data_IF_157814883627
#
_entry.id   IF_157814883627
#
_cell.length_a   1.000
_cell.length_b   1.000
_cell.length_c   1.000
_cell.angle_alpha   90.00
_cell.angle_beta   90.00
_cell.angle_gamma   90.00
#
_symmetry.space_group_name_H-M   'P 1'
#
loop_
_entity.id
_entity.type
_entity.pdbx_description
1 polymer ?
#
# COMPACT_ATOMS: atom_id res chain seq x y z
N UNK A 1 -14.55 -4.46 -28.57
CA UNK A 1 -13.50 -3.81 -27.96
C UNK A 1 -11.90 -4.70 -27.61
N UNK A 2 -11.24 -4.42 -28.62
CA UNK A 2 -10.03 -5.51 -28.57
C UNK A 2 -9.41 -5.16 -27.18
N UNK A 3 -9.30 -6.53 -26.16
CA UNK A 3 -9.11 -6.21 -25.24
C UNK A 3 -7.53 -6.28 -25.36
N UNK A 4 -7.17 -6.92 -26.44
CA UNK A 4 -5.31 -6.95 -26.70
C UNK A 4 -4.81 -6.31 -27.94
N UNK A 5 -3.90 -5.43 -27.33
CA UNK A 5 -3.59 -4.79 -28.89
C UNK A 5 -2.39 -6.02 -29.66
N UNK A 6 -2.85 -6.54 -30.81
CA UNK A 6 -2.40 -7.16 -31.50
C UNK A 6 -0.71 -7.43 -32.19
N UNK A 7 -0.72 -5.73 -31.95
CA UNK A 7 0.65 -5.43 -32.87
C UNK A 7 1.51 -5.86 -31.29
N UNK A 8 1.13 -5.72 -30.32
CA UNK A 8 2.23 -6.22 -28.88
C UNK A 8 2.36 -7.27 -28.79
N UNK A 9 1.12 -7.95 -29.05
CA UNK A 9 1.12 -9.58 -29.05
C UNK A 9 2.33 -9.97 -30.20
N UNK A 10 2.59 -9.49 -30.85
CA UNK A 10 3.07 -10.02 -32.08
C UNK A 10 4.23 -9.71 -31.98
N UNK A 11 4.19 -8.53 -32.00
CA UNK A 11 6.21 -7.80 -31.19
C UNK A 11 6.82 -8.82 -30.12
N UNK A 12 5.71 -9.35 -29.07
CA UNK A 12 6.79 -9.95 -27.93
C UNK A 12 6.57 -10.76 -28.35
N UNK A 13 5.94 -12.02 -29.31
CA UNK A 13 6.39 -13.08 -29.63
C UNK A 13 7.40 -13.24 -30.73
N UNK A 14 7.19 -12.29 -32.08
CA UNK A 14 8.57 -12.67 -32.97
C UNK A 14 9.87 -12.28 -32.37
N UNK A 15 9.54 -11.14 -31.07
CA UNK A 15 11.43 -10.94 -30.74
C UNK A 15 11.79 -11.62 -29.38
N UNK A 16 10.94 -12.42 -28.97
CA UNK A 16 10.89 -13.77 -27.91
C UNK A 16 10.91 -12.91 -26.83
N UNK A 17 10.55 -12.22 -26.16
CA UNK A 17 10.51 -10.79 -25.24
C UNK A 17 9.59 -11.93 -23.85
N UNK A 18 9.38 -13.12 -24.34
CA UNK A 18 8.51 -13.51 -23.25
C UNK A 18 9.49 -13.90 -21.38
N UNK A 19 10.33 -14.03 -22.08
CA UNK A 19 11.42 -14.07 -20.96
C UNK A 19 12.07 -12.92 -20.13
N UNK A 20 11.98 -11.60 -21.05
CA UNK A 20 12.19 -10.21 -20.76
C UNK A 20 10.56 -10.02 -19.76
N UNK A 21 9.34 -10.44 -20.28
CA UNK A 21 8.35 -10.17 -19.36
C UNK A 21 8.77 -10.95 -18.26
N UNK A 22 8.71 -11.59 -18.01
CA UNK A 22 9.09 -12.94 -16.53
C UNK A 22 10.08 -11.98 -15.92
N UNK A 23 11.12 -11.22 -16.58
CA UNK A 23 12.43 -10.94 -15.88
C UNK A 23 12.20 -9.66 -15.54
N UNK A 24 10.93 -8.95 -14.68
CA UNK A 24 10.49 -8.10 -14.11
C UNK A 24 11.40 -7.50 -12.56
N UNK A 25 11.06 -6.19 -12.18
CA UNK A 25 11.80 -5.69 -10.52
C UNK A 25 10.64 -5.83 -9.96
N UNK A 26 10.92 -6.73 -8.89
CA UNK A 26 9.59 -6.88 -7.65
C UNK A 26 10.02 -6.06 -6.19
N UNK A 27 9.16 -5.70 -5.84
CA UNK A 27 9.73 -5.35 -4.33
C UNK A 27 8.12 -5.59 -3.26
N UNK A 28 8.18 -5.70 -2.01
CA UNK A 28 6.90 -5.52 -1.03
C UNK A 28 7.57 -5.16 -0.21
N UNK A 29 6.05 -4.28 0.77
CA UNK A 29 6.38 -3.59 1.86
C UNK A 29 4.63 -4.37 2.46
N UNK A 30 4.60 -5.05 3.79
CA UNK A 30 4.04 -5.32 4.53
C UNK A 30 3.85 -4.80 6.02
N UNK A 31 2.68 -4.37 5.56
CA UNK A 31 2.19 -3.33 7.15
C UNK A 31 1.97 -4.80 8.05
N UNK A 32 2.34 -4.60 9.29
CA UNK A 32 1.62 -5.46 10.55
C UNK A 32 1.38 -4.52 12.04
N UNK A 33 0.41 -5.07 12.64
CA UNK A 33 0.38 -4.08 14.18
C UNK A 33 0.72 -5.12 15.26
N UNK A 34 2.14 -4.41 15.66
CA UNK A 34 1.97 -5.29 16.82
C UNK A 34 1.12 -5.69 18.24
N UNK A 35 0.89 -6.54 18.73
CA UNK A 35 0.21 -6.76 19.68
C UNK A 35 0.66 -7.12 20.83
N UNK A 36 -0.37 -7.31 22.01
CA UNK A 36 -0.45 -8.38 23.20
C UNK A 36 -0.79 -10.02 23.06
N UNK A 37 -0.26 -10.58 23.84
CA UNK A 37 -0.94 -12.12 23.94
C UNK A 37 -2.50 -11.98 23.81
N UNK A 38 -3.08 -10.80 24.19
CA UNK A 38 -4.34 -11.39 24.10
C UNK A 38 -4.71 -10.04 22.41
N UNK A 39 -3.95 -10.04 21.43
CA UNK A 39 -4.52 -9.16 20.86
C UNK A 39 -5.05 -8.05 20.61
N UNK A 40 -4.55 -7.10 21.99
CA UNK A 40 -4.60 -5.85 22.07
C UNK A 40 -3.06 -4.79 21.55
N UNK A 41 -3.39 -3.97 20.76
CA UNK A 41 -2.34 -2.83 20.53
C UNK A 41 -1.39 -2.79 21.33
N UNK A 42 -0.11 -2.78 20.53
CA UNK A 42 1.05 -2.77 21.77
C UNK A 42 1.43 -1.01 22.22
N UNK A 43 1.49 -0.91 23.51
CA UNK A 43 1.93 0.43 23.86
C UNK A 43 3.09 0.52 23.66
N UNK A 44 4.44 -0.22 23.34
CA UNK A 44 5.53 -0.11 23.71
C UNK A 44 6.46 0.89 22.50
N UNK A 45 7.14 0.81 22.89
CA UNK A 45 8.18 1.82 21.41
C UNK A 45 8.40 0.87 20.56
N UNK A 46 9.01 1.63 18.87
CA UNK A 46 9.91 0.41 18.41
C UNK A 46 10.89 0.53 18.89
N UNK A 47 11.45 -1.59 18.80
CA UNK A 47 12.35 -2.02 19.27
C UNK A 47 13.42 -1.83 18.83
N UNK A 48 14.85 -0.58 19.69
CA UNK A 48 15.49 -0.11 19.82
C UNK A 48 16.82 -1.21 18.91
N UNK A 49 16.35 -2.14 18.67
CA UNK A 49 17.30 -3.09 17.96
C UNK A 49 17.26 -2.84 16.73
N UNK A 50 16.25 -2.48 16.16
CA UNK A 50 16.16 -1.99 14.57
C UNK A 50 16.65 -0.49 14.11
N UNK A 51 17.20 -0.30 15.05
CA UNK A 51 17.94 1.51 14.87
C UNK A 51 17.13 2.28 14.63
N UNK A 52 17.71 3.60 13.54
CA UNK A 52 16.95 4.52 13.49
C UNK A 52 15.88 3.94 11.94
N UNK A 53 14.42 3.65 12.16
CA UNK A 53 13.31 3.64 11.75
C UNK A 53 14.00 4.62 10.45
N UNK A 54 14.07 5.59 10.32
CA UNK A 54 13.79 6.54 8.94
C UNK A 54 15.15 6.11 7.72
N UNK A 55 16.36 5.65 8.76
CA UNK A 55 17.58 5.53 8.16
C UNK A 55 17.00 4.08 7.77
N UNK A 56 16.49 2.51 8.08
CA UNK A 56 16.48 1.81 8.30
C UNK A 56 15.97 0.94 6.78
N UNK A 57 16.76 0.81 5.83
CA UNK A 57 15.84 0.36 4.91
C UNK A 57 14.89 -1.01 4.59
N UNK A 58 14.87 -1.52 5.60
CA UNK A 58 13.87 -2.62 5.89
C UNK A 58 13.20 -3.06 6.88
N UNK A 59 12.87 -2.14 7.81
CA UNK A 59 12.21 -1.94 9.16
C UNK A 59 12.28 -0.68 9.76
N UNK A 60 10.61 -0.47 9.31
CA UNK A 60 10.41 0.56 9.86
C UNK A 60 8.78 1.09 10.44
N UNK A 61 8.44 2.10 11.06
CA UNK A 61 7.24 2.59 11.35
C UNK A 61 5.96 3.14 10.36
N UNK A 62 5.16 2.83 9.89
CA UNK A 62 4.04 3.65 9.35
C UNK A 62 3.37 4.80 10.38
N UNK A 63 2.48 4.74 9.83
CA UNK A 63 1.30 5.56 11.09
C UNK A 63 1.40 5.79 12.43
N UNK A 64 1.78 4.86 12.93
CA UNK A 64 1.60 4.20 14.51
C UNK A 64 3.04 3.96 14.95
N UNK A 65 3.12 4.06 16.30
CA UNK A 65 3.97 3.38 16.81
C UNK A 65 4.21 1.88 16.94
N UNK A 66 3.13 1.04 17.37
CA UNK A 66 2.28 -0.26 16.42
C UNK A 66 2.51 -0.42 15.60
N UNK A 67 2.74 0.11 14.74
CA UNK A 67 2.72 -0.23 12.89
C UNK A 67 4.06 -0.69 12.58
N UNK A 68 4.69 -1.72 12.63
CA UNK A 68 5.74 -1.99 11.74
C UNK A 68 5.68 -2.06 10.45
N UNK A 69 6.43 -1.31 9.65
CA UNK A 69 6.44 -1.85 8.39
C UNK A 69 7.43 -2.45 7.81
N UNK A 70 7.65 -3.55 7.37
CA UNK A 70 8.58 -4.52 6.46
C UNK A 70 8.86 -3.83 5.04
N UNK A 71 9.88 -3.53 4.50
CA UNK A 71 10.17 -3.45 3.04
C UNK A 71 11.44 -4.13 2.63
N UNK A 72 10.76 -4.88 1.64
CA UNK A 72 12.06 -5.86 0.60
C UNK A 72 12.86 -5.04 -0.16
N UNK A 73 14.13 -4.77 -0.26
CA UNK A 73 15.04 -4.82 -1.56
C UNK A 73 14.14 -5.28 -2.68
N UNK A 74 15.17 -4.73 -4.44
CA UNK A 74 14.26 -4.36 -5.23
C UNK A 74 14.92 -6.02 -5.64
N UNK A 75 14.20 -7.32 -6.00
CA UNK A 75 14.72 -8.45 -6.44
C UNK A 75 13.99 -8.39 -7.80
N UNK A 76 14.47 -9.64 -8.50
CA UNK A 76 14.28 -9.96 -9.93
C UNK A 76 13.76 -11.33 -10.06
N UNK A 77 13.39 -11.87 -9.35
CA UNK A 77 12.86 -13.03 -9.02
C UNK A 77 11.67 -12.80 -7.66
N UNK A 78 10.33 -13.30 -8.21
CA UNK A 78 9.41 -13.77 -6.88
C UNK A 78 10.07 -14.39 -5.75
N UNK A 79 10.84 -15.16 -5.95
CA UNK A 79 11.57 -16.65 -5.32
C UNK A 79 12.38 -15.69 -4.20
N UNK A 80 13.16 -14.76 -4.90
CA UNK A 80 14.09 -13.96 -4.03
C UNK A 80 13.14 -12.83 -3.34
N UNK A 81 11.49 -12.54 -3.69
CA UNK A 81 11.12 -11.77 -2.42
C UNK A 81 10.59 -12.22 -1.63
N UNK A 82 10.33 -13.25 -1.79
CA UNK A 82 9.40 -14.24 -0.46
C UNK A 82 10.42 -14.66 0.41
N UNK A 83 12.00 -14.42 0.01
CA UNK A 83 12.95 -15.19 1.13
C UNK A 83 13.04 -14.11 1.43
N UNK A 84 13.56 -12.90 0.76
CA UNK A 84 13.99 -11.24 1.55
C UNK A 84 12.95 -10.82 3.00
N UNK A 85 11.58 -11.62 2.46
CA UNK A 85 9.82 -11.06 3.27
C UNK A 85 10.16 -12.00 4.31
N UNK A 86 10.49 -13.23 4.25
CA UNK A 86 10.64 -14.00 5.61
C UNK A 86 11.75 -14.10 6.35
N UNK A 87 12.61 -13.75 5.96
CA UNK A 87 14.04 -13.38 6.39
C UNK A 87 13.77 -11.85 7.18
N UNK A 88 13.46 -10.95 7.09
CA UNK A 88 13.15 -9.68 7.47
C UNK A 88 11.75 -10.02 8.62
N UNK A 89 10.96 -10.85 8.57
CA UNK A 89 9.81 -11.13 9.13
C UNK A 89 10.50 -11.93 10.40
N UNK A 90 11.28 -13.11 10.03
CA UNK A 90 11.22 -13.65 11.52
C UNK A 90 11.97 -12.99 11.88
N UNK A 91 13.07 -11.89 11.37
CA UNK A 91 13.91 -10.96 11.86
C UNK A 91 13.22 -9.92 12.88
N UNK A 92 12.13 -9.24 12.36
CA UNK A 92 11.22 -8.70 13.13
C UNK A 92 10.47 -9.72 14.68
N UNK A 93 9.82 -11.04 14.26
CA UNK A 93 9.35 -11.52 15.64
C UNK A 93 10.09 -11.76 16.09
N UNK A 94 11.52 -12.52 16.18
CA UNK A 94 12.35 -12.78 17.20
C UNK A 94 12.87 -11.65 18.03
N UNK A 95 12.44 -10.35 17.74
CA UNK A 95 13.07 -9.00 18.42
C UNK A 95 12.10 -8.24 18.59
N UNK A 96 11.01 -8.49 18.47
CA UNK A 96 9.89 -7.87 19.27
C UNK A 96 9.20 -8.28 20.72
N UNK A 97 9.86 -9.13 21.39
CA UNK A 97 9.62 -9.24 23.04
C UNK A 97 8.77 -10.38 22.86
N UNK A 98 7.96 -10.08 23.89
CA UNK A 98 6.80 -11.01 24.11
C UNK A 98 4.99 -10.75 23.27
N UNK A 99 5.37 -9.86 22.26
CA UNK A 99 4.81 -9.09 20.92
C UNK A 99 4.37 -9.88 20.39
N UNK A 100 3.11 -9.89 19.51
CA UNK A 100 3.08 -10.62 18.15
C UNK A 100 2.69 -9.62 16.51
N UNK A 101 2.51 -10.23 15.81
CA UNK A 101 2.40 -9.31 14.18
C UNK A 101 0.96 -9.77 14.19
N UNK A 102 0.02 -8.76 14.19
CA UNK A 102 -1.04 -8.83 13.87
C UNK A 102 -1.37 -9.43 12.33
N UNK A 103 -2.33 -10.61 12.48
CA UNK A 103 -2.20 -11.13 10.79
C UNK A 103 -3.09 -10.74 10.04
N UNK A 104 -4.24 -9.89 10.14
CA UNK A 104 -5.31 -9.13 9.34
C UNK A 104 -4.84 -7.67 8.78
N UNK A 105 -5.34 -6.97 7.80
CA UNK A 105 -5.50 -5.70 7.37
C UNK A 105 -6.23 -4.77 8.89
N UNK A 106 -7.64 -5.66 8.81
CA UNK A 106 -7.91 -4.70 9.70
C UNK A 106 -7.99 -5.19 10.92
N UNK A 107 -7.64 -3.87 11.79
CA UNK A 107 -6.80 -3.67 12.91
C UNK A 107 -7.65 -4.67 14.06
N UNK A 108 -7.07 -5.63 15.32
CA UNK A 108 -7.20 -5.78 16.65
C UNK A 108 -8.06 -5.04 17.21
N UNK A 109 -7.90 -5.18 18.76
CA UNK A 109 -8.44 -4.55 19.14
C UNK A 109 -7.81 -3.35 19.71
N UNK A 110 -8.94 -2.70 19.81
CA UNK A 110 -8.51 -0.71 19.33
C UNK A 110 -8.67 -0.10 20.92
N UNK A 111 -7.77 0.75 21.70
CA UNK A 111 -7.95 1.70 22.53
C UNK A 111 -8.92 2.83 21.92
N UNK A 112 -8.58 3.87 22.58
CA UNK A 112 -9.41 5.26 22.45
C UNK A 112 -8.69 5.63 21.12
N UNK A 113 -9.43 6.85 20.73
CA UNK A 113 -8.47 7.30 19.75
C UNK A 113 -7.48 8.09 19.97
N UNK A 114 -7.63 8.54 20.89
CA UNK A 114 -5.97 9.37 22.05
C UNK A 114 -4.87 8.72 22.15
N UNK A 115 -5.45 7.74 22.62
CA UNK A 115 -4.86 6.53 23.05
C UNK A 115 -3.54 5.77 22.56
N UNK A 116 -4.35 5.25 20.89
CA UNK A 116 -3.34 4.43 19.73
C UNK A 116 -1.59 5.51 19.27
N UNK A 117 -1.21 5.39 19.70
CA UNK A 117 0.68 5.92 19.96
C UNK A 117 0.56 6.14 18.66
N UNK A 118 1.08 7.52 17.59
CA UNK A 118 1.49 7.98 17.47
C UNK A 118 3.24 7.37 16.74
N UNK A 119 3.25 7.08 15.78
CA UNK A 119 5.12 6.74 15.28
C UNK A 119 5.82 8.33 15.40
N UNK A 120 6.90 8.11 17.00
CA UNK A 120 7.68 9.01 16.80
C UNK A 120 8.89 8.86 15.44
N UNK A 121 9.14 9.75 14.85
CA UNK A 121 9.66 9.75 13.97
C UNK A 121 11.20 10.29 14.29
N UNK A 122 11.03 11.47 15.36
CA UNK A 122 12.28 11.80 15.48
C UNK A 122 12.78 12.79 14.67
N UNK A 123 11.29 13.39 13.69
CA UNK A 123 11.83 14.42 12.79
C UNK A 123 11.02 14.95 12.94
N UNK A 124 10.79 16.95 12.78
CA UNK A 124 9.71 17.45 12.96
C UNK A 124 8.94 17.90 11.94
N UNK A 125 9.00 17.11 10.66
CA UNK A 125 8.37 17.03 9.65
C UNK A 125 7.49 16.00 9.74
N UNK A 126 8.10 14.68 9.84
CA UNK A 126 7.41 13.33 9.93
C UNK A 126 5.87 13.07 10.93
N UNK A 127 6.64 13.56 12.09
CA UNK A 127 5.83 13.47 13.41
C UNK A 127 4.86 14.74 12.87
N UNK A 128 4.69 15.90 12.33
CA UNK A 128 3.58 16.67 12.00
C UNK A 128 2.95 16.43 11.40
N UNK A 129 3.22 16.05 10.17
CA UNK A 129 2.56 14.91 9.08
C UNK A 129 1.83 14.33 9.70
N UNK A 130 2.22 13.08 10.31
CA UNK A 130 0.98 12.19 11.38
C UNK A 130 0.07 12.57 11.79
N UNK A 131 0.80 13.86 12.81
CA UNK A 131 -0.62 14.59 13.62
C UNK A 131 -1.11 15.07 13.44
N UNK A 132 -1.52 15.60 11.49
CA UNK A 132 -2.25 16.41 10.98
C UNK A 132 -3.64 15.31 10.25
N UNK A 133 -2.57 13.68 9.62
CA UNK A 133 -3.53 13.14 9.13
C UNK A 133 -4.38 12.50 10.49
N UNK A 134 -3.28 11.78 12.10
CA UNK A 134 -4.69 11.69 12.92
C UNK A 134 -5.88 12.97 13.26
N UNK A 135 -6.01 14.24 13.20
CA UNK A 135 -6.72 15.21 13.48
C UNK A 135 -7.72 14.98 11.94
N UNK A 136 -6.77 14.53 10.78
CA UNK A 136 -7.69 14.61 9.62
C UNK A 136 -8.40 13.22 9.20
N UNK A 137 -8.11 12.50 9.86
CA UNK A 137 -8.85 11.01 9.61
C UNK A 137 -9.64 9.93 10.60
N UNK A 138 -8.62 10.30 11.91
CA UNK A 138 -8.86 9.64 12.79
C UNK A 138 -7.61 8.51 13.10
N UNK A 139 -7.17 8.28 14.06
CA UNK A 139 -6.09 7.14 14.11
C UNK A 139 -6.39 5.96 13.75
N UNK A 140 -7.40 5.52 14.69
CA UNK A 140 -8.12 3.87 14.17
C UNK A 140 -8.09 3.56 12.94
N UNK A 141 -9.08 4.94 11.88
CA UNK A 141 -8.33 4.22 10.41
C UNK A 141 -6.91 4.32 9.89
N UNK A 142 -5.92 4.50 10.51
CA UNK A 142 -4.69 5.04 10.53
C UNK A 142 -3.72 3.47 10.30
N UNK A 143 -4.36 2.91 11.49
CA UNK A 143 -3.93 1.56 11.92
C UNK A 143 -4.23 0.38 11.02
N UNK A 144 -5.11 0.51 10.04
CA UNK A 144 -5.68 -0.82 8.99
C UNK A 144 -3.94 -0.92 8.04
N UNK A 145 -3.32 -2.38 8.45
CA UNK A 145 -2.51 -2.43 7.42
C UNK A 145 -2.56 -3.24 6.13
N UNK A 146 -1.50 -3.06 5.13
CA UNK A 146 -1.72 -3.46 3.92
C UNK A 146 -0.53 -4.29 3.60
N UNK A 147 -0.33 -5.18 2.31
CA UNK A 147 0.51 -5.05 1.64
C UNK A 147 0.49 -4.03 -0.08
N UNK A 148 1.73 -3.41 0.50
CA UNK A 148 2.46 -3.06 -1.64
C UNK A 148 2.97 -3.94 -2.44
N UNK A 149 2.42 -3.86 -3.77
CA UNK A 149 3.33 -4.66 -4.43
C UNK A 149 3.92 -3.23 -5.46
N UNK A 150 5.02 -3.41 -5.38
CA UNK A 150 6.11 -2.76 -5.89
C UNK A 150 6.36 -3.38 -7.45
N UNK A 151 6.62 -2.82 -8.38
CA UNK A 151 6.49 -3.51 -9.82
C UNK A 151 7.39 -2.60 -11.15
N UNK A 152 8.04 -2.89 -11.66
CA UNK A 152 8.81 -2.27 -13.07
C UNK A 152 9.15 -3.71 -13.57
N UNK A 153 9.33 -2.51 -14.94
CA UNK A 153 9.43 -3.86 -16.20
C UNK A 153 11.57 -4.00 -16.31
N UNK A 154 12.10 -4.64 -16.57
CA UNK A 154 13.39 -4.35 -16.74
C UNK A 154 13.48 -3.30 -17.99
N UNK A 155 14.42 -2.95 -18.10
CA UNK A 155 14.70 -1.30 -18.98
C UNK A 155 15.11 -2.13 -20.44
N UNK A 156 15.21 -3.18 -20.63
CA UNK A 156 15.91 -4.21 -21.70
C UNK A 156 13.93 -4.30 -22.19
N UNK A 157 13.90 -5.30 -21.73
CA UNK A 157 12.13 -4.76 -21.98
C UNK A 157 11.68 -4.03 -22.97
N UNK A 158 11.49 -2.99 -21.87
CA UNK A 158 11.40 -1.53 -22.32
C UNK A 158 11.80 -1.12 -23.62
N UNK A 159 13.34 -0.92 -23.39
CA UNK A 159 13.89 -0.63 -24.57
C UNK A 159 13.46 -1.61 -26.18
N UNK A 160 13.34 -2.86 -25.86
CA UNK A 160 13.00 -3.49 -27.23
C UNK A 160 11.90 -3.22 -27.78
N UNK A 161 10.42 -2.72 -26.87
CA UNK A 161 9.14 -2.10 -27.58
C UNK A 161 9.45 -0.97 -27.98
N UNK A 162 10.43 0.04 -27.34
CA UNK A 162 10.63 1.27 -27.79
C UNK A 162 11.24 1.41 -29.20
N UNK A 163 11.99 0.59 -29.71
CA UNK A 163 12.49 0.66 -30.66
C UNK A 163 11.38 0.20 -31.99
N UNK A 164 10.71 -0.29 -31.33
CA UNK A 164 9.21 -1.22 -32.37
C UNK A 164 8.09 -0.01 -32.51
N UNK A 165 7.92 0.67 -31.53
CA UNK A 165 6.29 1.62 -31.29
C UNK A 165 7.27 3.15 -30.60
N UNK A 166 8.14 3.48 -31.02
CA UNK A 166 8.22 4.80 -30.23
C UNK A 166 7.72 6.03 -31.28
N UNK A 167 7.50 6.12 -32.51
CA UNK A 167 7.23 6.69 -33.41
C UNK A 167 7.82 8.21 -33.31
N UNK A 168 8.91 8.20 -33.23
CA UNK A 168 9.50 9.31 -33.08
C UNK A 168 9.44 9.87 -31.71
N UNK A 169 8.69 9.32 -31.03
CA UNK A 169 8.83 9.62 -29.39
C UNK A 169 9.84 9.49 -28.73
N UNK A 170 11.06 10.40 -27.68
CA UNK A 170 11.69 10.00 -26.91
C UNK A 170 11.40 8.83 -25.85
N UNK A 171 12.99 7.97 -25.40
CA UNK A 171 12.00 6.95 -24.45
C UNK A 171 11.52 7.39 -23.16
N UNK A 172 12.42 8.57 -22.50
CA UNK A 172 11.09 8.82 -21.66
C UNK A 172 9.48 9.11 -21.65
N UNK A 173 9.31 9.47 -22.33
CA UNK A 173 7.69 9.99 -22.81
C UNK A 173 7.24 8.87 -23.08
N UNK A 174 7.81 7.54 -23.89
CA UNK A 174 7.35 6.41 -24.16
C UNK A 174 7.07 5.46 -23.05
N UNK A 175 8.59 5.92 -22.10
CA UNK A 175 8.48 5.03 -20.98
C UNK A 175 7.22 5.43 -20.07
N UNK A 176 6.68 6.27 -19.70
CA UNK A 176 5.88 6.86 -19.04
C UNK A 176 4.45 6.91 -19.76
N UNK A 177 4.40 6.95 -21.42
CA UNK A 177 3.13 6.25 -21.37
C UNK A 177 2.89 5.05 -21.31
N UNK A 178 3.83 4.25 -21.60
CA UNK A 178 3.27 2.80 -20.66
C UNK A 178 3.05 2.66 -19.78
N UNK A 179 3.89 3.20 -18.25
CA UNK A 179 3.13 3.03 -17.23
C UNK A 179 1.95 3.75 -17.20
N UNK A 180 1.54 4.83 -17.62
CA UNK A 180 0.34 5.44 -17.84
C UNK A 180 -0.69 4.48 -18.03
N UNK A 181 -0.54 4.07 -19.46
CA UNK A 181 -1.42 2.97 -19.32
C UNK A 181 -1.61 1.50 -19.10
N UNK A 182 -0.47 1.27 -18.01
CA UNK A 182 -0.79 0.09 -17.20
C UNK A 182 -1.39 0.61 -15.87
N UNK A 183 -0.99 2.04 -15.39
CA UNK A 183 -2.18 2.77 -14.49
C UNK A 183 -3.62 2.07 -14.47
N UNK A 184 -3.66 3.05 -16.10
CA UNK A 184 -5.53 3.40 -16.09
C UNK A 184 -6.21 1.71 -16.11
N UNK A 185 -5.20 0.86 -17.15
CA UNK A 185 -6.28 -0.57 -17.20
C UNK A 185 -6.11 -1.21 -15.63
N UNK A 186 -5.17 -1.13 -14.70
CA UNK A 186 -4.83 -1.17 -13.38
C UNK A 186 -6.40 -0.51 -12.82
N UNK A 187 -6.49 0.69 -12.56
CA UNK A 187 -8.00 1.17 -12.17
C UNK A 187 -8.90 0.51 -12.83
N UNK A 188 -9.38 0.43 -14.07
CA UNK A 188 -10.25 -0.39 -14.65
C UNK A 188 -10.49 -1.88 -14.33
N UNK A 189 -9.32 -2.76 -14.05
CA UNK A 189 -9.41 -3.99 -13.93
C UNK A 189 -9.19 -4.32 -12.66
N UNK A 190 -8.74 -3.59 -11.46
CA UNK A 190 -8.68 -3.78 -10.18
C UNK A 190 -9.44 -4.88 -9.27
N UNK A 191 -10.59 -4.75 -9.48
CA UNK A 191 -11.93 -5.05 -8.77
C UNK A 191 -11.76 -6.60 -8.67
N UNK A 192 -10.67 -7.14 -10.03
CA UNK A 192 -10.37 -8.42 -9.47
C UNK A 192 -9.55 -8.81 -8.80
N UNK A 193 -8.61 -8.19 -8.91
CA UNK A 193 -7.59 -8.25 -7.87
C UNK A 193 -8.49 -8.55 -6.42
N UNK A 194 -9.05 -7.63 -6.04
CA UNK A 194 -9.88 -6.85 -4.68
C UNK A 194 -10.71 -8.40 -4.66
N UNK A 195 -11.40 -8.96 -5.85
CA UNK A 195 -12.07 -9.62 -5.42
C UNK A 195 -11.59 -11.20 -5.23
N UNK A 196 -10.63 -11.74 -5.97
CA UNK A 196 -9.25 -12.61 -5.82
C UNK A 196 -9.12 -12.70 -4.28
N UNK A 197 -8.47 -11.38 -4.11
CA UNK A 197 -7.63 -11.56 -2.52
C UNK A 197 -7.62 -10.58 -1.69
N UNK A 198 -9.10 -10.28 -1.29
CA UNK A 198 -9.88 -9.38 -0.53
C UNK A 198 -9.62 -10.39 0.61
N UNK A 199 -8.83 -10.05 1.96
CA UNK A 199 -9.10 -10.86 2.92
C UNK A 199 -9.68 -9.69 3.79
N UNK A 200 -10.84 -9.05 4.09
CA UNK A 200 -10.93 -8.00 5.18
C UNK A 200 -12.61 -8.07 5.46
N UNK A 201 -13.00 -9.23 5.40
CA UNK A 201 -14.52 -9.43 5.63
C UNK A 201 -14.81 -8.84 6.87
N UNK A 202 -14.29 -8.81 7.92
CA UNK A 202 -15.02 -8.79 9.69
C UNK A 202 -13.72 -7.83 9.96
N UNK A 203 -14.52 -7.21 10.67
CA UNK A 203 -13.30 -5.97 11.65
C UNK A 203 -13.90 -6.33 13.41
N UNK A 204 -13.21 -5.77 14.47
CA UNK A 204 -13.52 -5.72 15.53
C UNK A 204 -14.62 -4.61 15.98
N UNK A 205 -15.12 -4.97 16.97
CA UNK A 205 -16.34 -4.04 17.70
C UNK A 205 -15.77 -2.58 18.38
N UNK A 206 -14.23 -2.45 18.55
CA UNK A 206 -13.65 -0.93 18.77
C UNK A 206 -13.19 -0.69 17.67
N UNK A 207 -13.46 -0.37 16.14
CA UNK A 207 -13.20 -0.15 15.25
C UNK A 207 -13.77 1.39 15.56
N UNK A 208 -14.66 1.97 14.07
CA UNK A 208 -14.92 3.01 14.55
C UNK A 208 -16.69 3.14 14.51
N UNK A 209 -16.93 3.94 15.55
CA UNK A 209 -17.96 3.80 16.16
C UNK A 209 -19.14 3.67 15.64
N UNK A 210 -19.66 4.93 13.79
CA UNK A 210 -20.20 4.82 12.88
C UNK A 210 -20.23 3.40 12.36
N UNK A 211 -18.77 2.67 11.98
CA UNK A 211 -18.94 1.80 11.25
C UNK A 211 -19.90 0.46 11.60
N UNK A 212 -19.62 0.11 13.35
CA UNK A 212 -19.60 -0.83 14.02
C UNK A 212 -21.73 -0.64 13.96
N UNK A 213 -22.12 0.67 13.99
CA UNK A 213 -23.00 0.62 14.23
C UNK A 213 -24.16 0.60 12.87
N UNK A 214 -23.32 0.60 11.72
CA UNK A 214 -24.02 0.02 10.31
C UNK A 214 -23.96 -1.36 9.88
N UNK A 215 -23.12 -2.15 11.08
CA UNK A 215 -22.71 -3.62 10.67
C UNK A 215 -23.60 -4.82 11.66
N UNK A 216 -23.23 -5.78 10.93
CA UNK A 216 -24.05 -7.03 11.80
C UNK A 216 -22.89 -7.08 12.86
N UNK A 217 -23.33 -7.93 13.78
CA UNK A 217 -22.07 -8.41 15.23
C UNK A 217 -22.84 -9.49 15.19
N UNK A 218 -21.23 -10.10 15.72
CA UNK A 218 -21.40 -11.79 16.59
C UNK A 218 -21.31 -11.91 17.90
N UNK A 219 -21.47 -12.26 19.33
CA UNK A 219 -21.23 -12.33 20.61
C UNK A 219 -19.81 -12.05 21.20
N UNK A 220 -18.88 -12.69 19.71
CA UNK A 220 -17.26 -12.37 20.42
C UNK A 220 -17.32 -11.00 20.05
N UNK A 221 -17.55 -10.14 19.77
CA UNK A 221 -17.68 -8.36 19.43
C UNK A 221 -16.75 -8.67 17.90
N UNK A 222 -16.67 -9.25 17.20
CA UNK A 222 -16.58 -9.30 15.56
C UNK A 222 -17.62 -8.61 14.91
N UNK A 223 -17.57 -7.76 13.78
CA UNK A 223 -18.24 -7.05 12.90
C UNK A 223 -18.22 -7.68 11.84
N UNK A 224 -18.91 -7.35 10.95
CA UNK A 224 -18.90 -7.62 9.92
C UNK A 224 -20.36 -6.90 8.78
N UNK A 225 -20.23 -6.58 7.35
CA UNK A 225 -21.10 -6.67 6.63
C UNK A 225 -21.40 -7.71 5.48
N UNK A 226 -22.61 -7.78 5.16
CA UNK A 226 -23.38 -9.36 4.25
C UNK A 226 -22.65 -8.78 2.91
N UNK A 227 -21.75 -10.09 1.98
CA UNK A 227 -21.36 -10.06 0.93
C UNK A 227 -19.93 -9.00 1.00
N UNK A 228 -19.35 -8.21 2.34
CA UNK A 228 -18.33 -7.59 2.10
C UNK A 228 -17.08 -8.91 1.88
N UNK A 229 -16.12 -8.56 1.13
CA UNK A 229 -14.74 -9.33 0.89
C UNK A 229 -13.81 -8.50 1.57
N UNK A 230 -14.25 -7.16 1.28
CA UNK A 230 -12.80 -6.01 1.74
C UNK A 230 -13.31 -4.86 2.51
N UNK A 231 -13.02 -4.76 3.89
CA UNK A 231 -13.54 -3.47 4.55
C UNK A 231 -12.90 -2.55 3.82
N UNK A 232 -11.26 -2.89 3.65
CA UNK A 232 -9.89 -1.81 3.87
C UNK A 232 -10.23 -1.10 2.26
N UNK A 233 -10.83 -1.77 0.91
CA UNK A 233 -10.87 -1.24 -0.33
C UNK A 233 -12.59 -1.10 -0.37
N UNK A 234 -13.45 -0.95 0.42
CA UNK A 234 -14.66 0.06 0.25
C UNK A 234 -14.55 1.65 1.48
N UNK A 235 -16.01 2.14 1.63
CA UNK A 235 -15.89 2.98 1.92
C UNK A 235 -15.56 2.75 3.56
N UNK A 236 -15.53 2.10 3.99
CA UNK A 236 -15.17 2.15 5.20
C UNK A 236 -13.82 1.88 5.68
N UNK A 237 -12.61 1.69 4.70
CA UNK A 237 -11.51 1.25 4.43
C UNK A 237 -10.64 2.78 4.87
N UNK A 238 -9.52 1.98 3.71
CA UNK A 238 -8.68 3.20 3.79
C UNK A 238 -8.63 4.18 2.56
N UNK A 239 -8.72 5.47 2.78
CA UNK A 239 -9.14 6.49 1.90
C UNK A 239 -8.91 8.03 1.98
N UNK A 240 -9.22 8.89 1.38
CA UNK A 240 -8.68 10.07 1.34
C UNK A 240 -10.39 10.70 1.67
N UNK A 241 -11.12 11.84 2.61
CA UNK A 241 -12.65 12.19 2.72
C UNK A 241 -13.01 12.01 1.20
N UNK A 242 -12.60 13.07 0.43
CA UNK A 242 -13.17 13.59 -0.65
C UNK A 242 -12.71 12.35 -1.78
N UNK A 243 -13.23 11.97 -3.01
CA UNK A 243 -13.08 11.56 -4.29
C UNK A 243 -12.08 12.51 -4.84
N UNK A 244 -10.84 12.43 -5.71
CA UNK A 244 -10.60 13.24 -6.01
C UNK A 244 -10.44 12.48 -7.89
N UNK A 245 -10.31 13.14 -8.41
CA UNK A 245 -10.15 12.34 -9.83
C UNK A 245 -8.93 13.01 -10.36
N UNK A 246 -7.80 12.39 -10.39
CA UNK A 246 -6.55 12.19 -10.96
C UNK A 246 -6.19 11.45 -12.62
N UNK A 247 -6.24 12.93 -12.86
CA UNK A 247 -5.50 11.98 -14.61
C UNK A 247 -4.76 11.48 -15.02
N UNK A 248 -4.90 10.11 -15.28
CA UNK A 248 -3.77 9.29 -15.84
C UNK A 248 -3.50 9.29 -17.57
N UNK A 249 -3.70 10.98 -18.54
CA UNK A 249 -3.33 10.77 -19.64
C UNK A 249 -1.91 10.82 -19.97
N UNK A 250 -1.52 12.12 -19.30
CA UNK A 250 -0.66 12.18 -18.99
C UNK A 250 0.52 12.35 -17.90
N UNK A 251 1.95 12.45 -17.55
CA UNK A 251 2.40 12.86 -16.41
C UNK A 251 2.62 14.38 -16.20
N UNK A 252 2.50 15.31 -17.04
CA UNK A 252 2.28 16.60 -16.95
C UNK A 252 0.79 16.45 -16.38
N UNK A 253 -0.41 15.93 -16.78
CA UNK A 253 -1.66 16.60 -16.08
C UNK A 253 -1.62 15.81 -14.95
N UNK A 254 -1.32 14.79 -14.64
CA UNK A 254 -1.06 13.95 -13.08
C UNK A 254 -0.68 14.72 -12.03
N UNK A 255 1.12 15.26 -12.34
CA UNK A 255 1.35 16.64 -11.63
C UNK A 255 0.44 17.70 -11.26
N UNK A 256 0.07 17.80 -12.44
CA UNK A 256 -0.61 19.31 -12.30
C UNK A 256 -1.72 18.90 -11.19
N UNK A 257 -2.53 18.36 -11.40
CA UNK A 257 -3.48 18.05 -10.55
C UNK A 257 -3.08 17.10 -9.05
N UNK A 258 -2.38 16.73 -8.68
CA UNK A 258 -1.54 16.68 -7.66
C UNK A 258 -1.29 17.63 -6.96
N UNK A 259 -0.33 18.69 -7.75
CA UNK A 259 0.10 19.94 -7.04
C UNK A 259 -0.77 20.76 -6.73
N UNK A 260 -2.33 21.04 -7.61
CA UNK A 260 -3.32 21.90 -7.44
C UNK A 260 -3.76 21.50 -5.53
N UNK A 261 -3.99 19.97 -5.63
CA UNK A 261 -4.27 18.96 -4.64
C UNK A 261 -3.93 19.80 -3.28
N UNK A 262 -2.54 19.74 -3.26
CA UNK A 262 -1.51 19.87 -2.36
C UNK A 262 -1.38 21.63 -2.21
N UNK A 263 -1.47 22.32 -3.22
CA UNK A 263 -1.27 23.66 -2.80
C UNK A 263 -3.11 24.45 -2.65
N UNK A 264 -4.03 23.81 -2.80
CA UNK A 264 -5.29 24.09 -2.30
C UNK A 264 -5.60 23.58 -0.64
N UNK A 265 -4.56 23.12 -0.14
CA UNK A 265 -4.83 22.22 1.05
C UNK A 265 -5.89 21.27 1.44
N UNK A 266 -6.63 20.88 0.10
CA UNK A 266 -7.09 19.28 0.08
C UNK A 266 -6.35 17.82 0.07
N UNK A 267 -4.97 18.32 -0.23
CA UNK A 267 -4.06 17.64 0.66
C UNK A 267 -2.71 18.44 1.46
N UNK A 268 -2.59 17.68 2.25
CA UNK A 268 -1.38 18.38 3.06
C UNK A 268 -0.17 17.98 2.19
N UNK A 269 0.22 17.23 1.39
CA UNK A 269 1.57 16.68 0.59
C UNK A 269 0.96 15.64 -0.12
N UNK A 270 2.07 16.06 -1.13
CA UNK A 270 1.93 15.06 -1.91
C UNK A 270 1.71 12.75 -1.61
N UNK A 271 2.21 12.64 -0.95
CA UNK A 271 2.20 11.58 -0.06
C UNK A 271 1.26 11.64 0.48
N UNK A 272 -0.13 12.47 1.14
CA UNK A 272 -1.12 12.25 1.69
C UNK A 272 -2.04 11.52 0.29
N UNK A 273 -2.04 11.76 -0.72
CA UNK A 273 -3.01 11.12 -1.85
C UNK A 273 -3.28 9.29 -1.93
N UNK A 274 -3.98 8.94 -1.57
CA UNK A 274 -4.75 7.67 -1.30
C UNK A 274 -4.82 6.76 -2.45
N UNK A 275 -3.98 6.79 -3.64
CA UNK A 275 -4.32 6.12 -5.08
C UNK A 275 -4.45 4.68 -4.55
N UNK A 276 -5.19 3.95 -5.24
CA UNK A 276 -5.30 2.56 -5.21
C UNK A 276 -4.07 2.21 -5.54
#
# INVERSE_FOLDING_TARGET
MEIFDGRLIDAVNRKDLKEYLLNCNFGLEKENIRVDENGRLAETPHPEIFGNRLKNPYIKTDFSESQIEIATPVCHTLKDVYDSLENIHDTVCLNIGDEYLWPQSNPPYLPKEDEIPIANMGDEYEDKFRAVLAVKYGRKRQVISGIHYNFSFNEAFINSIYNEFANEENFMGFKNKLYLKICRNFMKYRWLLIYMTGASPVFHNTFIKKYVDESCSLDDGTCYYKNMISLRNSDYGYKNRNNFYIPFNSVESYVCEINRLADSKELQDICEFYGP
#
